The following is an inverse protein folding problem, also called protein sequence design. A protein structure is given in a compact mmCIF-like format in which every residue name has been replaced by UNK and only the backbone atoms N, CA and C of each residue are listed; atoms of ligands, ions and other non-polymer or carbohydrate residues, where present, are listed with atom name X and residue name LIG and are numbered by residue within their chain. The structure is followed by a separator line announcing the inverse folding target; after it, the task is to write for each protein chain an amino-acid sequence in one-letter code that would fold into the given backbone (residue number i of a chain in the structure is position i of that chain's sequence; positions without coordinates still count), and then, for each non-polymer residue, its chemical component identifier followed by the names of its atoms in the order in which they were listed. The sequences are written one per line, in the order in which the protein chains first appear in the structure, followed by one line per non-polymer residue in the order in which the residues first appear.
data_IF_265542997070
#
_entry.id   IF_265542997070
#
_cell.length_a   1.000
_cell.length_b   1.000
_cell.length_c   1.000
_cell.angle_alpha   90.00
_cell.angle_beta   90.00
_cell.angle_gamma   90.00
#
_symmetry.space_group_name_H-M   'P 1'
#
loop_
_entity.id
_entity.type
_entity.pdbx_description
1 polymer ?
#
# COMPACT_ATOMS: atom_id res chain seq x y z
N UNK A 1 7.90 1.26 20.53
CA UNK A 1 6.81 1.67 19.90
C UNK A 1 7.07 1.71 18.23
N UNK A 2 6.59 0.63 17.71
CA UNK A 2 6.25 0.51 15.88
C UNK A 2 5.23 1.54 15.25
N UNK A 3 5.43 1.55 14.07
CA UNK A 3 4.48 2.26 13.00
C UNK A 3 3.56 1.25 13.32
N UNK A 4 1.67 2.02 13.00
CA UNK A 4 0.73 1.49 12.97
C UNK A 4 0.20 1.69 12.11
N UNK A 5 -0.06 1.63 10.91
CA UNK A 5 -0.89 2.48 9.66
C UNK A 5 -0.89 1.52 8.20
N UNK A 6 -0.98 2.34 7.27
CA UNK A 6 -1.12 1.71 6.07
C UNK A 6 -0.45 2.73 4.67
N UNK A 7 0.11 1.77 4.07
CA UNK A 7 0.55 2.48 2.58
C UNK A 7 -0.13 1.97 1.38
N UNK A 8 -0.51 2.93 0.70
CA UNK A 8 -1.25 3.12 0.09
C UNK A 8 -0.82 3.37 -1.42
N UNK A 9 -1.06 2.39 -2.42
CA UNK A 9 -0.24 2.47 -3.62
C UNK A 9 -1.46 2.50 -4.60
N UNK A 10 -1.41 3.51 -5.47
CA UNK A 10 -2.56 3.79 -6.31
C UNK A 10 -2.21 4.69 -7.75
N UNK A 11 -2.85 4.79 -8.80
CA UNK A 11 -2.38 5.96 -9.82
C UNK A 11 -3.82 6.50 -10.42
N UNK A 12 -3.48 7.83 -9.69
CA UNK A 12 -4.62 9.02 -10.09
C UNK A 12 -3.96 10.15 -10.71
N UNK A 13 -4.96 11.01 -11.29
CA UNK A 13 -4.40 12.15 -11.87
C UNK A 13 -4.46 13.04 -11.09
N UNK A 14 -5.09 13.19 -10.38
CA UNK A 14 -5.64 13.81 -8.75
C UNK A 14 -4.63 13.66 -7.26
N UNK A 15 -4.48 14.52 -6.80
CA UNK A 15 -3.75 13.49 -5.52
C UNK A 15 -4.90 12.56 -4.58
N UNK A 16 -4.37 11.96 -3.77
CA UNK A 16 -4.99 10.64 -3.61
C UNK A 16 -5.50 11.79 -1.77
N UNK A 17 -5.16 12.55 -1.22
CA UNK A 17 -5.88 12.66 -0.06
C UNK A 17 -6.85 13.77 -0.34
N UNK A 18 -7.34 14.09 -2.16
CA UNK A 18 -8.45 14.82 -2.20
C UNK A 18 -9.71 13.78 -2.40
N UNK A 19 -10.10 12.64 -2.98
CA UNK A 19 -11.01 11.66 -3.40
C UNK A 19 -11.94 11.97 -1.77
N UNK A 20 -13.36 12.51 -1.55
CA UNK A 20 -13.83 12.25 -0.96
C UNK A 20 -14.21 11.65 0.40
N UNK A 21 -13.70 10.14 -0.28
CA UNK A 21 -13.38 8.91 0.60
C UNK A 21 -12.58 9.15 1.42
N UNK A 22 -11.51 9.26 1.46
CA UNK A 22 -10.33 9.94 2.30
C UNK A 22 -11.05 11.04 3.25
N UNK A 23 -11.10 12.14 2.57
CA UNK A 23 -11.56 13.53 3.35
C UNK A 23 -12.88 12.89 4.10
N UNK A 24 -13.77 12.36 4.05
CA UNK A 24 -14.97 11.46 5.34
C UNK A 24 -14.24 10.60 5.84
N UNK A 25 -13.46 9.38 5.61
CA UNK A 25 -12.73 9.25 6.28
C UNK A 25 -11.66 9.73 7.93
N UNK A 26 -10.88 10.82 7.59
CA UNK A 26 -10.48 11.45 8.09
C UNK A 26 -11.25 12.95 8.98
N UNK A 27 -12.32 13.30 7.99
CA UNK A 27 -13.06 13.72 8.75
C UNK A 27 -14.20 13.54 10.56
N UNK A 28 -13.94 12.56 10.62
CA UNK A 28 -14.80 12.07 11.51
C UNK A 28 -13.66 12.32 13.23
N UNK A 29 -13.07 12.57 13.08
CA UNK A 29 -12.01 13.00 14.27
C UNK A 29 -10.37 12.82 13.65
N UNK A 30 -9.79 12.38 13.00
CA UNK A 30 -8.31 12.35 12.68
C UNK A 30 -8.04 13.32 11.30
N UNK A 31 -7.81 14.83 11.62
CA UNK A 31 -7.55 15.38 10.40
C UNK A 31 -6.07 15.11 10.40
N UNK A 32 -4.92 14.64 11.04
CA UNK A 32 -3.97 14.10 11.20
C UNK A 32 -3.50 12.93 10.96
N UNK A 33 -4.61 11.99 10.12
CA UNK A 33 -4.15 10.66 9.39
C UNK A 33 -3.38 10.41 8.40
N UNK A 34 -3.33 11.57 7.51
CA UNK A 34 -2.23 10.96 6.26
C UNK A 34 -1.31 12.07 6.53
N UNK A 35 -0.21 10.92 6.87
CA UNK A 35 1.20 11.84 6.87
C UNK A 35 2.12 12.44 5.68
N UNK A 36 1.91 11.68 4.79
CA UNK A 36 2.71 11.85 3.68
C UNK A 36 2.33 11.16 2.54
N UNK A 37 2.58 12.17 1.43
CA UNK A 37 1.94 11.60 0.36
C UNK A 37 3.20 12.04 -0.78
N UNK A 38 3.75 10.49 -1.50
CA UNK A 38 5.05 10.16 -1.93
C UNK A 38 4.53 10.60 -3.79
N UNK A 39 4.54 11.77 -4.14
CA UNK A 39 4.35 11.54 -5.96
C UNK A 39 5.34 10.50 -6.89
N UNK A 40 5.00 10.36 -7.81
CA UNK A 40 5.71 9.10 -8.72
C UNK A 40 5.34 9.66 -10.08
N UNK A 41 6.34 9.29 -10.75
CA UNK A 41 6.13 9.38 -12.68
C UNK A 41 4.45 8.77 -13.20
N UNK A 42 4.31 9.36 -14.01
CA UNK A 42 2.84 8.86 -14.65
C UNK A 42 1.47 8.90 -13.61
N UNK A 43 1.08 9.99 -12.87
CA UNK A 43 0.60 10.09 -11.72
C UNK A 43 -0.33 8.90 -11.03
N UNK A 44 1.59 8.13 -10.27
CA UNK A 44 1.53 7.04 -9.34
C UNK A 44 1.76 7.80 -8.10
N UNK A 45 1.14 7.62 -7.03
CA UNK A 45 1.34 7.91 -5.85
C UNK A 45 1.15 6.27 -4.78
N UNK A 46 2.08 7.39 -3.37
CA UNK A 46 2.37 6.41 -2.48
C UNK A 46 2.28 7.32 -1.33
N UNK A 47 0.94 6.68 -0.60
CA UNK A 47 0.48 7.67 0.50
C UNK A 47 0.73 6.74 1.92
N UNK A 48 1.25 7.35 2.81
CA UNK A 48 1.06 6.85 3.73
C UNK A 48 -0.01 7.94 5.20
N UNK A 49 -0.11 6.75 5.84
CA UNK A 49 -1.70 6.50 6.44
C UNK A 49 -1.59 6.57 8.12
N UNK A 50 -1.49 6.92 9.36
CA UNK A 50 -0.92 6.26 10.81
C UNK A 50 -2.20 6.57 11.16
N UNK A 51 -2.34 5.21 11.78
CA UNK A 51 -3.31 4.79 12.89
C UNK A 51 -4.76 4.02 12.23
N UNK A 52 -4.32 3.49 10.78
CA UNK A 52 -5.17 3.35 9.74
C UNK A 52 -6.26 3.81 9.98
N UNK A 53 -7.12 3.37 9.43
CA UNK A 53 -8.76 3.92 8.72
C UNK A 53 -10.07 3.48 9.91
N UNK A 54 -10.97 4.18 10.34
CA UNK A 54 -11.89 3.36 11.13
C UNK A 54 -12.92 2.71 10.39
N UNK A 55 -13.11 1.41 11.76
CA UNK A 55 -14.42 1.02 10.97
C UNK A 55 -14.33 -0.55 9.44
N UNK A 56 -14.96 -0.47 9.08
CA UNK A 56 -14.94 -1.14 7.80
C UNK A 56 -13.26 -0.17 6.75
N UNK A 57 -12.03 -0.84 6.83
CA UNK A 57 -10.99 0.03 6.42
C UNK A 57 -10.61 -0.59 4.96
N UNK A 58 -11.31 -0.85 4.44
CA UNK A 58 -11.09 -1.37 2.85
C UNK A 58 -12.13 -0.53 2.33
N UNK A 59 -13.66 -0.21 2.85
CA UNK A 59 -14.52 0.94 2.06
C UNK A 59 -13.52 2.14 1.22
N UNK A 60 -12.86 2.79 1.95
CA UNK A 60 -12.36 3.89 1.30
C UNK A 60 -11.39 3.48 0.39
N UNK A 61 -10.51 2.48 0.43
CA UNK A 61 -9.55 2.45 -0.62
C UNK A 61 -10.80 1.56 -2.38
N UNK A 62 -11.80 1.20 -1.99
CA UNK A 62 -12.17 0.15 -2.60
C UNK A 62 -13.30 1.65 -3.45
N UNK A 63 -13.66 2.41 -3.00
CA UNK A 63 -14.69 4.11 -3.22
C UNK A 63 -12.94 4.25 -4.58
N UNK A 64 -11.82 4.55 -4.10
CA UNK A 64 -10.75 4.84 -4.65
C UNK A 64 -10.54 3.88 -5.98
N UNK A 65 -10.24 2.82 -5.79
CA UNK A 65 -10.34 2.10 -6.99
C UNK A 65 -11.38 1.93 -8.03
N UNK A 66 -12.82 2.21 -7.83
CA UNK A 66 -13.78 2.64 -8.33
C UNK A 66 -13.83 4.07 -9.09
N UNK A 67 -13.35 5.03 -8.38
CA UNK A 67 -13.44 6.02 -8.81
C UNK A 67 -12.31 6.59 -10.23
N UNK A 68 -11.36 5.73 -9.11
CA UNK A 68 -9.77 6.58 -10.41
C UNK A 68 -9.98 5.20 -11.65
N UNK A 69 -10.70 3.91 -11.53
CA UNK A 69 -10.88 3.28 -12.48
C UNK A 69 -9.61 2.08 -12.62
N UNK A 70 -8.10 2.30 -11.56
CA UNK A 70 -7.00 1.71 -11.29
C UNK A 70 -7.44 0.74 -10.52
N UNK A 71 -6.27 -0.57 -10.10
CA UNK A 71 -6.22 -1.12 -9.06
C UNK A 71 -5.12 -0.08 -7.74
N UNK A 72 -5.87 -0.63 -6.87
CA UNK A 72 -5.19 -0.01 -5.61
C UNK A 72 -4.49 -1.19 -4.39
N UNK A 73 -3.12 -1.32 -4.12
CA UNK A 73 -2.47 -1.72 -3.19
C UNK A 73 -2.19 -0.94 -1.66
N UNK A 74 -2.42 -2.12 -0.59
CA UNK A 74 -2.51 -0.98 0.28
C UNK A 74 -1.61 -2.34 1.38
N UNK A 75 -0.76 -1.81 2.16
CA UNK A 75 0.21 -2.55 3.17
C UNK A 75 -0.09 -2.20 4.26
N UNK A 76 -0.82 -2.38 5.10
CA UNK A 76 -1.45 -3.01 6.36
C UNK A 76 -0.48 -3.03 7.27
N UNK A 77 0.00 -2.03 8.32
CA UNK A 77 1.18 -2.04 9.41
C UNK A 77 0.77 -2.51 10.32
N UNK A 78 1.06 -3.64 11.26
CA UNK A 78 0.90 -3.46 12.75
C UNK A 78 2.19 -3.38 13.23
N UNK A 79 1.93 -2.38 14.37
CA UNK A 79 3.25 -2.61 15.28
C UNK A 79 4.66 -2.69 14.76
N UNK A 80 4.92 -2.07 13.01
CA UNK A 80 6.20 -2.42 12.37
C UNK A 80 6.24 -3.84 12.17
N UNK A 81 5.67 -5.05 12.95
CA UNK A 81 6.64 -6.24 12.98
C UNK A 81 5.80 -7.17 11.90
N UNK A 82 3.82 -6.99 11.38
CA UNK A 82 3.73 -7.63 10.52
C UNK A 82 2.62 -6.55 9.42
N UNK A 83 2.91 -7.74 8.44
CA UNK A 83 2.13 -6.73 7.36
C UNK A 83 0.95 -7.29 6.57
N UNK A 84 -0.14 -7.05 6.69
CA UNK A 84 -0.97 -7.16 5.27
C UNK A 84 -0.77 -6.59 4.25
N UNK A 85 -0.65 -7.40 3.02
CA UNK A 85 -0.65 -6.43 1.88
C UNK A 85 -1.74 -7.45 0.92
N UNK A 86 -2.98 -6.31 0.89
CA UNK A 86 -3.95 -6.45 0.02
C UNK A 86 -4.06 -5.56 -1.26
N UNK A 87 -4.58 -6.35 -2.65
CA UNK A 87 -5.33 -5.68 -4.29
C UNK A 87 -6.55 -5.63 -4.00
N UNK A 88 -6.64 -4.12 -4.14
CA UNK A 88 -8.40 -4.01 -4.94
C UNK A 88 -8.44 -3.87 -6.09
N UNK A 89 -8.73 -4.92 -6.91
CA UNK A 89 -9.07 -3.98 -8.17
C UNK A 89 -10.49 -3.31 -8.34
N UNK A 90 -10.36 -2.47 -9.40
CA UNK A 90 -11.75 -2.03 -10.27
C UNK A 90 -13.09 -2.77 -9.70
N UNK A 91 -12.94 -3.87 -10.46
CA UNK A 91 -13.98 -5.02 -10.44
C UNK A 91 -14.45 -5.41 -9.08
N UNK A 92 -14.20 -4.82 -7.97
CA UNK A 92 -14.11 -5.92 -6.54
C UNK A 92 -13.45 -6.84 -6.08
N UNK A 93 -12.58 -7.40 -7.34
CA UNK A 93 -11.85 -8.67 -6.54
C UNK A 93 -11.28 -8.05 -5.55
N UNK A 94 -10.92 -8.85 -4.48
CA UNK A 94 -9.33 -8.79 -3.95
C UNK A 94 -8.94 -10.30 -3.42
N UNK A 95 -7.78 -9.73 -3.40
CA UNK A 95 -6.92 -11.33 -2.60
C UNK A 95 -5.78 -9.82 -1.57
N UNK A 96 -5.53 -10.91 -0.96
CA UNK A 96 -4.15 -10.22 -0.28
C UNK A 96 -3.19 -11.43 0.60
N UNK A 97 -1.87 -11.20 1.28
CA UNK A 97 -1.20 -11.94 1.81
C UNK A 97 -0.31 -11.21 2.75
N UNK A 98 0.59 -11.77 4.01
CA UNK A 98 1.58 -11.18 4.45
C UNK A 98 3.26 -11.05 3.77
N UNK A 99 3.38 -9.81 4.17
CA UNK A 99 4.92 -9.98 4.23
C UNK A 99 5.17 -10.73 5.43
N UNK A 100 6.71 -11.14 5.28
CA UNK A 100 7.01 -12.15 6.69
C UNK A 100 5.98 -12.69 6.92
N UNK A 101 5.48 -13.90 6.65
CA UNK A 101 4.41 -14.93 6.92
C UNK A 101 4.23 -15.70 8.40
N UNK A 102 6.07 -15.63 8.25
CA UNK A 102 6.70 -16.65 10.25
C UNK A 102 6.17 -15.61 11.10
N UNK A 103 6.46 -14.16 10.85
CA UNK A 103 6.07 -13.46 11.98
C UNK A 103 4.11 -13.32 11.75
N UNK A 104 3.42 -13.23 11.00
CA UNK A 104 1.95 -13.97 10.84
C UNK A 104 1.49 -14.48 11.51
N UNK A 105 2.25 -15.71 11.24
CA UNK A 105 1.79 -16.79 12.20
C UNK A 105 2.23 -17.09 13.55
N UNK A 106 3.15 -16.00 14.16
CA UNK A 106 3.67 -16.02 15.63
C UNK A 106 2.28 -14.97 16.18
N UNK A 107 1.85 -13.93 15.46
CA UNK A 107 0.95 -13.56 15.78
C UNK A 107 -0.37 -13.64 15.91
N UNK A 108 -0.44 -15.39 15.45
CA UNK A 108 -2.08 -16.31 15.00
C UNK A 108 -2.66 -15.50 14.34
N UNK A 109 -2.47 -15.06 12.97
CA UNK A 109 -3.11 -14.50 11.92
C UNK A 109 -3.25 -15.82 11.04
N UNK A 110 -4.30 -16.10 10.44
CA UNK A 110 -4.13 -17.42 9.67
C UNK A 110 -3.68 -17.34 8.47
N UNK A 111 -3.31 -18.47 8.03
CA UNK A 111 -2.52 -18.90 6.47
C UNK A 111 -3.63 -18.25 5.27
N UNK A 112 -2.48 -17.47 4.41
CA UNK A 112 -3.70 -17.06 3.07
C UNK A 112 -3.04 -17.67 1.82
N UNK A 113 -3.73 -17.66 1.07
CA UNK A 113 -3.67 -18.83 0.08
C UNK A 113 -3.02 -18.31 -1.07
N UNK A 114 -1.92 -19.34 -1.60
CA UNK A 114 -0.83 -19.25 -1.78
C UNK A 114 -1.25 -18.84 -3.33
N UNK A 115 -0.08 -18.06 -3.68
CA UNK A 115 -0.11 -17.43 -4.88
C UNK A 115 0.45 -15.79 -5.31
N UNK A 116 1.29 -15.45 -4.44
CA UNK A 116 1.38 -13.57 -3.87
C UNK A 116 1.98 -13.52 -4.89
N UNK A 117 3.00 -13.68 -6.03
CA UNK A 117 3.53 -12.98 -6.60
C UNK A 117 2.80 -13.06 -8.12
N UNK A 118 2.00 -14.03 -8.05
CA UNK A 118 1.62 -14.05 -9.68
C UNK A 118 0.17 -12.99 -9.49
N UNK A 119 -0.24 -12.81 -8.23
CA UNK A 119 -1.59 -11.46 -8.13
C UNK A 119 -1.02 -10.17 -7.95
N UNK A 120 0.17 -9.99 -7.34
CA UNK A 120 1.28 -8.55 -6.95
C UNK A 120 1.18 -8.49 -9.04
N UNK A 121 2.14 -9.49 -9.53
CA UNK A 121 2.05 -9.51 -10.85
C UNK A 121 1.21 -8.58 -11.82
N UNK A 122 -0.08 -9.47 -11.71
CA UNK A 122 -1.16 -9.30 -12.32
C UNK A 122 -1.59 -7.45 -11.92
N UNK A 123 -1.68 -7.09 -10.59
CA UNK A 123 -1.75 -6.20 -9.68
C UNK A 123 -0.98 -4.97 -10.70
N UNK A 124 0.40 -5.14 -11.11
CA UNK A 124 1.45 -4.32 -11.18
C UNK A 124 1.20 -3.56 -12.90
N UNK A 125 0.94 -4.87 -13.46
CA UNK A 125 0.63 -4.84 -15.02
C UNK A 125 -0.94 -4.12 -15.17
N UNK A 126 -2.24 -3.99 -14.42
CA UNK A 126 -3.20 -3.15 -14.36
C UNK A 126 -2.60 -1.54 -13.75
N UNK A 127 -1.64 -1.31 -12.91
CA UNK A 127 -1.33 -0.18 -12.68
C UNK A 127 -0.41 0.23 -13.58
N UNK A 128 -0.28 -0.37 -14.73
CA UNK A 128 0.74 0.07 -16.00
C UNK A 128 2.11 0.30 -15.53
N UNK A 129 2.64 -0.76 -14.85
CA UNK A 129 3.93 -1.19 -14.08
C UNK A 129 4.24 -2.41 -14.69
N UNK A 130 5.96 -2.76 -14.79
CA UNK A 130 6.09 -3.99 -14.83
C UNK A 130 7.00 -4.77 -13.96
N UNK A 131 6.66 -5.31 -12.88
CA UNK A 131 7.03 -6.23 -11.96
C UNK A 131 7.88 -7.24 -12.41
N UNK A 132 9.61 -7.12 -11.19
CA UNK A 132 10.55 -8.29 -11.69
C UNK A 132 10.12 -9.56 -10.54
N UNK A 133 9.11 -10.43 -11.50
CA UNK A 133 9.33 -11.63 -10.94
C UNK A 133 10.07 -12.63 -9.96
N UNK A 134 11.38 -11.93 -10.39
CA UNK A 134 12.89 -12.64 -9.02
C UNK A 134 12.38 -11.99 -8.15
N UNK A 135 12.49 -9.99 -7.89
CA UNK A 135 12.83 -9.55 -6.87
C UNK A 135 11.28 -9.96 -6.10
N UNK A 136 10.09 -10.30 -6.63
CA UNK A 136 8.52 -10.49 -5.65
C UNK A 136 9.26 -11.23 -4.91
N UNK A 137 9.26 -12.63 -5.50
CA UNK A 137 9.77 -13.59 -4.97
C UNK A 137 10.97 -13.61 -3.50
N UNK A 138 11.82 -13.04 -4.08
CA UNK A 138 12.50 -12.70 -2.86
C UNK A 138 11.94 -12.10 -1.68
N UNK A 139 11.24 -11.06 -1.99
CA UNK A 139 10.21 -10.31 -1.12
C UNK A 139 9.59 -10.91 -0.29
N UNK A 140 9.00 -11.18 -1.18
CA UNK A 140 7.95 -12.31 -0.52
C UNK A 140 7.96 -13.54 0.42
N UNK A 141 9.59 -14.05 0.23
CA UNK A 141 9.81 -15.18 0.98
C UNK A 141 11.25 -14.48 2.08
N UNK A 142 11.16 -13.17 2.06
CA UNK A 142 12.34 -12.70 3.18
C UNK A 142 11.56 -12.66 4.29
N UNK A 143 12.36 -12.93 5.39
CA UNK A 143 11.70 -12.60 6.81
C UNK A 143 12.72 -10.76 7.05
N UNK A 144 11.66 -10.26 7.67
CA UNK A 144 12.05 -8.79 7.84
C UNK A 144 13.43 -8.75 9.02
N UNK A 145 14.42 -7.99 8.92
CA UNK A 145 15.54 -8.24 10.19
C UNK A 145 15.54 -6.97 10.93
N UNK A 146 14.60 -6.25 10.91
CA UNK A 146 14.07 -5.46 11.95
C UNK A 146 12.68 -4.80 11.97
N UNK A 147 12.22 -4.26 10.78
CA UNK A 147 10.91 -3.35 10.46
C UNK A 147 10.48 -3.81 9.07
N UNK A 148 9.16 -4.86 9.46
CA UNK A 148 8.33 -4.75 8.15
C UNK A 148 7.99 -3.84 7.21
N UNK A 149 8.16 -2.49 7.72
CA UNK A 149 8.27 -1.40 6.33
C UNK A 149 9.67 -1.47 5.71
N UNK A 150 10.75 -2.13 5.73
CA UNK A 150 11.66 -2.33 4.69
C UNK A 150 11.66 -3.52 3.51
N UNK A 151 10.62 -4.35 4.03
CA UNK A 151 9.69 -4.98 2.69
C UNK A 151 8.88 -4.50 1.86
N UNK A 152 8.03 -3.46 2.44
CA UNK A 152 6.97 -2.43 1.82
C UNK A 152 8.10 -1.75 1.26
N UNK A 153 9.23 -1.32 1.41
CA UNK A 153 9.88 -0.58 0.19
C UNK A 153 10.01 -1.48 -1.02
N UNK A 154 11.38 -2.65 -0.58
CA UNK A 154 11.55 -3.49 -1.25
C UNK A 154 10.37 -4.03 -2.37
N UNK A 155 9.12 -4.12 -1.56
CA UNK A 155 7.76 -4.59 -2.47
C UNK A 155 7.55 -3.31 -3.72
N UNK A 156 7.68 -2.35 -3.33
CA UNK A 156 7.18 -1.44 -4.24
C UNK A 156 8.33 -1.06 -5.01
N UNK A 157 9.15 -1.16 -5.13
CA UNK A 157 10.61 -1.58 -5.87
C UNK A 157 10.27 -2.87 -6.73
N UNK A 158 10.09 -3.87 -6.54
CA UNK A 158 9.92 -5.41 -6.80
C UNK A 158 8.62 -5.13 -7.98
N UNK A 159 7.70 -4.24 -7.56
CA UNK A 159 6.17 -3.87 -8.62
C UNK A 159 7.02 -2.65 -9.90
N UNK A 160 7.75 -2.67 -9.62
CA UNK A 160 8.36 -1.50 -11.12
C UNK A 160 7.76 -0.43 -10.93
N UNK A 161 6.98 0.15 -9.50
CA UNK A 161 6.88 1.43 -9.34
C UNK A 161 8.08 2.41 -8.90
N UNK A 162 7.90 3.15 -9.89
CA UNK A 162 8.91 4.49 -9.90
C UNK A 162 9.06 5.00 -8.97
N UNK A 163 10.47 5.78 -8.17
CA UNK A 163 10.84 6.57 -7.21
C UNK A 163 10.40 7.72 -7.36
N UNK A 164 9.94 8.43 -6.16
CA UNK A 164 9.30 9.29 -5.59
C UNK A 164 10.09 10.43 -6.33
N UNK A 165 9.06 11.49 -6.96
CA UNK A 165 9.40 12.51 -7.06
C UNK A 165 9.94 13.43 -6.14
N UNK A 166 11.33 13.89 -5.88
CA UNK A 166 11.78 14.81 -4.94
C UNK A 166 10.38 15.99 -5.04
N UNK A 167 10.15 16.18 -3.26
CA UNK A 167 9.20 17.27 -3.41
C UNK A 167 10.22 19.00 -3.45
N UNK A 168 10.54 19.55 -4.46
CA UNK A 168 11.27 20.92 -4.44
C UNK A 168 10.83 21.53 -3.05
N UNK A 169 12.17 21.85 -2.14
CA UNK A 169 11.57 22.75 -0.67
C UNK A 169 11.33 23.98 -1.34
N UNK A 170 10.51 24.57 -1.33
CA UNK A 170 9.95 25.93 -1.35
C UNK A 170 10.95 27.07 -0.98
N UNK A 171 11.48 27.40 -2.38
CA UNK A 171 12.20 28.75 -2.69
C UNK A 171 12.53 29.56 -0.88
N UNK A 172 13.06 29.24 -0.36
CA UNK A 172 14.04 29.93 1.02
C UNK A 172 13.45 32.02 0.64
N UNK A 173 12.73 32.36 1.15
CA UNK A 173 12.25 33.90 1.53
C UNK A 173 13.43 34.33 1.84
#
# INVERSE_FOLDING_TARGET
MGFSGEYVLACSDRPLREPAAFAAGCAEGHSDCVTERLPRPGGRQTLQIHHGLPGDSLRPFRQLAGSTGAPVLIARVMDSDVCEVVDLAPSGARWSTYLDPAMAADYGFPELPPGAAGHITRWAAEAGCVADPIALAEVLAKQADSLVDDLIFDLIDACGFPPSIPTEAPPSA
#
